data_IF_813928010025
#
_entry.id   IF_813928010025
#
_cell.length_a   1.000
_cell.length_b   1.000
_cell.length_c   1.000
_cell.angle_alpha   90.00
_cell.angle_beta   90.00
_cell.angle_gamma   90.00
#
_symmetry.space_group_name_H-M   'P 1'
#
loop_
_entity.id
_entity.type
_entity.pdbx_description
1 polymer ?
#
# COMPACT_ATOMS: atom_id res chain seq x y z
N UNK A 1 9.24 30.34 11.36
CA UNK A 1 9.33 29.46 12.93
C UNK A 1 9.76 28.29 12.40
N UNK A 2 11.07 27.79 12.97
CA UNK A 2 11.63 26.82 12.80
C UNK A 2 10.79 25.69 13.32
N UNK A 3 10.69 24.94 11.90
CA UNK A 3 10.21 23.21 12.47
C UNK A 3 11.75 22.42 13.18
N UNK A 4 11.73 22.57 14.07
CA UNK A 4 12.27 21.37 14.60
C UNK A 4 12.04 20.05 14.37
N UNK A 5 12.76 18.91 13.74
CA UNK A 5 12.70 17.91 13.28
C UNK A 5 12.77 17.25 14.52
N UNK A 6 11.83 16.66 15.32
CA UNK A 6 12.29 15.54 16.22
C UNK A 6 12.78 14.35 15.86
N UNK A 7 13.84 14.49 16.63
CA UNK A 7 14.58 12.87 15.95
C UNK A 7 14.25 11.77 17.22
N UNK A 8 13.46 11.06 16.93
CA UNK A 8 12.54 9.77 17.51
C UNK A 8 13.71 8.48 17.88
N UNK A 9 14.48 8.03 18.65
CA UNK A 9 15.05 7.42 18.64
C UNK A 9 14.08 5.93 18.46
N UNK A 10 14.42 5.62 17.25
CA UNK A 10 13.79 3.95 16.85
C UNK A 10 14.71 2.92 16.95
N UNK A 11 13.83 1.92 18.22
CA UNK A 11 14.74 0.72 18.22
C UNK A 11 15.10 -0.34 17.39
N UNK A 12 13.61 -0.73 16.47
CA UNK A 12 13.14 -1.19 15.85
C UNK A 12 12.12 -0.57 15.03
N UNK A 13 11.91 -1.63 13.44
CA UNK A 13 10.78 -1.06 12.41
C UNK A 13 10.08 -2.95 12.48
N UNK A 14 8.57 -2.46 12.25
CA UNK A 14 7.81 -4.15 12.20
C UNK A 14 7.74 -3.72 11.10
N UNK A 15 8.16 -4.61 9.99
CA UNK A 15 6.99 -4.39 8.49
C UNK A 15 5.53 -5.19 8.31
N UNK A 16 4.66 -4.30 7.95
CA UNK A 16 3.36 -5.04 7.98
C UNK A 16 2.99 -4.87 6.88
N UNK A 17 3.01 -6.08 6.19
CA UNK A 17 2.16 -6.12 4.26
C UNK A 17 1.01 -7.05 4.25
N UNK A 18 0.11 -6.48 3.47
CA UNK A 18 -1.14 -6.82 3.50
C UNK A 18 -1.66 -6.81 2.18
N UNK A 19 -2.27 -7.89 1.44
CA UNK A 19 -2.58 -7.68 0.02
C UNK A 19 -4.11 -8.31 -0.08
N UNK A 20 -4.81 -7.67 -1.07
CA UNK A 20 -6.22 -7.67 -1.49
C UNK A 20 -6.30 -8.10 -3.07
N UNK A 21 -7.15 -8.33 -3.94
CA UNK A 21 -7.47 -8.10 -4.67
C UNK A 21 -9.35 -7.94 -5.20
N UNK A 22 -8.54 -6.45 -5.96
CA UNK A 22 -10.43 -5.45 -6.08
C UNK A 22 -10.07 -5.39 -7.76
N UNK A 23 -11.44 -5.36 -8.37
CA UNK A 23 -12.69 -5.18 -9.00
C UNK A 23 -12.55 -3.68 -9.93
N UNK A 24 -12.17 -2.99 -10.65
CA UNK A 24 -12.10 -1.29 -10.98
C UNK A 24 -12.39 -1.27 -12.72
N UNK A 25 -13.02 -0.48 -13.10
CA UNK A 25 -12.94 -0.06 -14.36
C UNK A 25 -11.66 0.44 -14.76
N UNK A 26 -11.18 -0.47 -16.03
CA UNK A 26 -10.00 0.27 -16.88
C UNK A 26 -9.52 1.86 -17.20
N UNK A 27 -9.27 1.82 -16.74
CA UNK A 27 -8.48 3.70 -17.25
C UNK A 27 -9.54 4.39 -16.72
N UNK A 28 -10.16 3.99 -15.47
CA UNK A 28 -11.56 5.15 -15.18
C UNK A 28 -11.03 5.84 -13.58
N UNK A 29 -10.57 6.63 -13.34
CA UNK A 29 -10.55 7.49 -12.16
C UNK A 29 -11.93 6.37 -11.30
N UNK A 30 -11.39 5.77 -9.76
CA UNK A 30 -12.02 4.96 -9.53
C UNK A 30 -11.76 5.13 -7.68
N UNK A 31 -12.57 4.84 -6.91
CA UNK A 31 -12.35 4.79 -5.17
C UNK A 31 -12.74 3.34 -5.21
N UNK A 32 -11.40 3.02 -4.30
CA UNK A 32 -11.18 0.91 -3.46
C UNK A 32 -11.74 1.17 -2.44
N UNK A 33 -12.64 0.28 -1.63
CA UNK A 33 -12.64 0.19 -0.31
C UNK A 33 -11.92 -0.82 -0.19
N UNK A 34 -11.42 -0.21 0.87
CA UNK A 34 -10.24 -1.36 1.59
C UNK A 34 -11.23 -2.45 2.27
N UNK A 35 -11.10 -4.14 1.76
CA UNK A 35 -11.85 -4.98 2.54
C UNK A 35 -11.57 -5.00 3.98
N UNK A 36 -12.97 -5.11 4.83
CA UNK A 36 -12.99 -5.19 6.08
C UNK A 36 -11.95 -6.06 6.74
N UNK A 37 -11.90 -7.33 5.88
CA UNK A 37 -10.50 -8.59 6.99
C UNK A 37 -9.05 -7.67 6.53
N UNK A 38 -8.78 -7.06 5.97
CA UNK A 38 -7.69 -6.19 5.33
C UNK A 38 -7.46 -5.26 6.90
N UNK A 39 -8.39 -4.48 6.82
CA UNK A 39 -8.37 -3.32 7.92
C UNK A 39 -8.41 -3.99 9.29
N UNK A 40 -9.19 -5.41 9.44
CA UNK A 40 -8.76 -5.83 10.87
C UNK A 40 -7.28 -6.54 10.61
N UNK A 41 -6.98 -7.09 9.96
CA UNK A 41 -5.27 -7.24 10.12
C UNK A 41 -4.57 -6.48 10.80
N UNK A 42 -4.76 -5.37 9.61
CA UNK A 42 -4.01 -4.06 9.91
C UNK A 42 -4.18 -4.12 11.31
N UNK A 43 -5.12 -3.60 12.15
CA UNK A 43 -5.58 -3.39 13.43
C UNK A 43 -4.94 -4.27 14.26
N UNK A 44 -5.00 -5.74 14.07
CA UNK A 44 -4.20 -6.91 14.39
C UNK A 44 -2.96 -6.72 14.74
N UNK A 45 -2.11 -6.26 13.71
CA UNK A 45 -0.99 -5.65 13.67
C UNK A 45 -0.22 -4.75 14.06
N UNK A 46 -1.61 -4.27 15.34
CA UNK A 46 -1.36 -2.68 15.90
C UNK A 46 -0.90 -1.16 15.26
N UNK A 47 -1.01 -1.11 14.33
CA UNK A 47 -1.18 -0.31 13.17
C UNK A 47 -2.24 1.00 13.75
N UNK A 48 -1.12 1.76 13.76
CA UNK A 48 -2.27 3.25 14.58
C UNK A 48 -3.50 3.93 13.86
N UNK A 49 -4.02 4.63 14.06
CA UNK A 49 -5.11 5.48 12.94
C UNK A 49 -4.44 7.07 12.83
N UNK A 50 -4.59 6.95 11.64
CA UNK A 50 -3.27 8.24 11.31
C UNK A 50 -2.06 7.55 10.97
N UNK A 51 -1.51 6.45 11.05
CA UNK A 51 -0.25 6.16 10.96
C UNK A 51 -0.46 5.90 8.90
N UNK A 52 1.10 6.40 8.33
CA UNK A 52 1.55 6.07 7.08
C UNK A 52 1.22 4.81 6.51
N UNK A 53 0.92 5.00 5.46
CA UNK A 53 0.28 3.12 5.30
C UNK A 53 0.38 3.45 3.16
N UNK A 54 1.26 3.06 2.51
CA UNK A 54 1.61 2.75 0.80
C UNK A 54 0.59 1.88 0.42
N UNK A 55 0.39 2.35 -0.56
CA UNK A 55 -0.55 1.38 -1.40
C UNK A 55 -0.51 1.31 -3.25
N UNK A 56 0.00 -0.27 -3.24
CA UNK A 56 0.66 -0.10 -4.33
C UNK A 56 -0.52 -1.13 -5.61
N UNK A 57 -0.43 -1.27 -6.69
CA UNK A 57 -1.33 -1.86 -7.85
C UNK A 57 -0.51 -2.26 -9.22
N UNK A 58 -1.16 -3.38 -9.02
CA UNK A 58 -0.61 -3.95 -10.41
C UNK A 58 -2.11 -4.69 -10.77
N UNK A 59 -1.89 -5.05 -12.59
CA UNK A 59 -2.54 -5.93 -12.87
C UNK A 59 -2.73 -7.49 -12.52
N UNK A 60 -3.88 -8.39 -11.85
CA UNK A 60 -3.76 -9.26 -11.30
C UNK A 60 -3.22 -10.57 -11.99
N UNK A 61 -3.30 -10.65 -13.45
CA UNK A 61 -2.77 -11.33 -14.41
C UNK A 61 -1.05 -11.05 -14.25
N UNK A 62 -0.24 -10.44 -15.04
CA UNK A 62 1.14 -9.67 -14.41
C UNK A 62 1.45 -10.50 -13.08
N UNK A 63 1.08 -9.79 -11.74
CA UNK A 63 1.12 -10.68 -10.93
C UNK A 63 1.21 -12.12 -11.06
N UNK A 64 0.34 -12.86 -11.34
CA UNK A 64 0.33 -14.34 -11.20
C UNK A 64 1.19 -14.95 -12.07
N UNK A 65 2.13 -14.31 -13.28
CA UNK A 65 3.01 -14.51 -14.43
C UNK A 65 4.04 -14.65 -13.59
N UNK A 66 4.30 -13.13 -12.66
CA UNK A 66 6.35 -12.99 -11.83
C UNK A 66 5.96 -14.05 -10.55
N UNK A 67 4.94 -14.11 -10.17
CA UNK A 67 4.97 -15.35 -9.24
C UNK A 67 5.10 -16.80 -9.79
N UNK A 68 4.51 -16.97 -10.63
CA UNK A 68 5.13 -18.59 -11.58
C UNK A 68 6.84 -18.37 -11.65
N UNK A 69 7.27 -17.18 -11.87
CA UNK A 69 8.90 -17.00 -11.95
C UNK A 69 9.68 -16.94 -10.79
N UNK A 70 8.79 -17.19 -9.56
CA UNK A 70 9.56 -17.28 -8.49
C UNK A 70 9.61 -15.67 -7.77
N UNK A 71 9.05 -15.06 -8.05
CA UNK A 71 9.42 -13.67 -7.71
C UNK A 71 8.34 -12.67 -6.98
N UNK A 72 8.84 -11.99 -6.32
CA UNK A 72 8.18 -12.14 -4.93
C UNK A 72 7.47 -10.11 -4.87
N UNK A 73 6.04 -10.89 -5.61
CA UNK A 73 5.54 -9.33 -5.65
C UNK A 73 4.84 -8.53 -4.83
N UNK A 74 4.84 -8.76 -3.60
CA UNK A 74 4.80 -8.04 -2.45
C UNK A 74 5.62 -7.17 -2.50
N UNK A 75 6.62 -6.59 -3.25
CA UNK A 75 7.23 -5.07 -3.01
C UNK A 75 7.47 -4.68 -4.56
N UNK A 76 6.25 -5.12 -5.36
CA UNK A 76 6.17 -4.79 -6.74
C UNK A 76 5.16 -3.65 -6.84
N UNK A 77 4.49 -2.29 -7.51
CA UNK A 77 3.71 -2.10 -8.29
C UNK A 77 3.86 -0.27 -8.19
N UNK A 78 2.91 0.26 -9.20
CA UNK A 78 2.52 1.35 -9.50
C UNK A 78 1.80 1.97 -7.56
N UNK A 79 2.58 3.21 -7.21
CA UNK A 79 2.49 3.43 -6.21
C UNK A 79 0.84 4.49 -6.50
N UNK A 80 0.13 4.41 -5.94
CA UNK A 80 -1.65 4.35 -5.90
C UNK A 80 -1.36 6.58 -5.03
N UNK A 81 -0.65 6.72 -4.31
CA UNK A 81 -0.49 7.73 -3.50
C UNK A 81 1.27 7.75 -3.05
N UNK A 82 1.24 8.97 -2.72
CA UNK A 82 2.76 9.02 -1.92
C UNK A 82 2.82 8.33 -0.56
N UNK A 83 1.48 8.77 0.64
CA UNK A 83 1.37 7.89 1.71
C UNK A 83 -0.38 8.14 1.48
N UNK A 84 -0.99 7.02 2.18
CA UNK A 84 -2.54 7.34 2.92
C UNK A 84 -2.71 7.08 4.74
N UNK A 85 -3.36 8.16 4.93
CA UNK A 85 -3.52 7.28 6.86
C UNK A 85 -4.57 6.40 6.75
N UNK A 86 -3.93 5.36 7.75
CA UNK A 86 -4.71 4.68 7.94
C UNK A 86 -6.11 4.49 8.38
N UNK A 87 -6.94 4.39 8.51
CA UNK A 87 -8.30 4.87 9.30
C UNK A 87 -9.22 3.20 8.64
N UNK A 88 -10.24 3.22 9.12
CA UNK A 88 -11.06 1.80 9.40
C UNK A 88 -12.27 1.95 8.17
N UNK A 89 -12.42 3.30 7.36
CA UNK A 89 -12.78 3.41 6.69
C UNK A 89 -11.78 3.96 5.18
N UNK A 90 -10.68 3.22 5.23
CA UNK A 90 -9.64 4.03 4.17
C UNK A 90 -9.92 3.19 2.71
N UNK A 91 -10.23 4.57 1.87
CA UNK A 91 -10.35 4.20 0.54
C UNK A 91 -9.19 4.53 -0.25
N UNK A 92 -8.73 3.73 -1.32
CA UNK A 92 -7.65 4.24 -2.07
C UNK A 92 -8.34 4.59 -2.95
N UNK A 93 -7.80 5.59 -3.90
CA UNK A 93 -8.27 6.07 -5.05
C UNK A 93 -7.30 5.80 -6.01
N UNK A 94 -7.45 5.90 -7.50
CA UNK A 94 -6.66 5.41 -8.44
C UNK A 94 -7.11 6.54 -9.23
N UNK A 95 -6.33 7.46 -9.82
CA UNK A 95 -6.83 8.45 -10.69
C UNK A 95 -5.75 8.29 -12.42
N UNK A 96 -6.10 9.31 -13.21
CA UNK A 96 -6.08 8.97 -14.24
C UNK A 96 -4.37 8.80 -14.40
N UNK A 97 -3.59 9.84 -13.58
CA UNK A 97 -2.13 9.70 -13.71
C UNK A 97 -1.78 7.91 -13.26
N UNK A 98 -2.34 7.65 -12.49
CA UNK A 98 -1.99 6.15 -11.85
C UNK A 98 -2.18 5.17 -13.09
N UNK A 99 -3.14 5.33 -13.84
CA UNK A 99 -3.70 4.73 -14.86
C UNK A 99 -2.35 4.72 -15.59
N UNK A 100 -2.61 5.55 -16.64
CA UNK A 100 -0.91 5.98 -17.29
C UNK A 100 0.20 4.82 -16.85
N UNK A 101 0.30 5.24 -15.39
CA UNK A 101 1.40 4.61 -14.92
C UNK A 101 1.35 2.92 -14.98
N UNK A 102 0.20 2.25 -14.89
CA UNK A 102 0.02 1.04 -14.61
C UNK A 102 -0.16 0.45 -15.67
N UNK A 103 -0.48 1.00 -17.13
CA UNK A 103 -0.50 0.68 -18.63
C UNK A 103 1.12 0.61 -19.15
N UNK A 104 1.57 1.89 -18.66
CA UNK A 104 2.91 2.01 -18.97
C UNK A 104 4.14 0.54 -19.07
N UNK A 105 3.70 0.42 -17.32
CA UNK A 105 3.84 -0.94 -16.94
C UNK A 105 4.05 -2.43 -17.36
N UNK A 106 2.30 -2.25 -17.67
CA UNK A 106 2.03 -3.76 -18.04
C UNK A 106 1.17 -4.10 -18.94
N UNK A 107 1.95 -2.87 -19.87
CA UNK A 107 1.23 -2.59 -21.53
C UNK A 107 0.56 -4.41 -22.38
N UNK A 108 1.72 -5.42 -22.20
CA UNK A 108 1.33 -6.44 -22.45
C UNK A 108 0.15 -7.32 -22.11
N UNK A 109 0.01 -6.92 -21.02
CA UNK A 109 -1.42 -6.93 -19.78
C UNK A 109 -2.19 -6.67 -20.36
N UNK A 110 -2.73 -5.61 -20.77
CA UNK A 110 -3.71 -4.42 -21.04
C UNK A 110 -3.86 -4.18 -22.15
N UNK A 111 -3.39 -4.61 -23.14
CA UNK A 111 -3.42 -3.66 -25.01
C UNK A 111 -4.85 -4.30 -25.27
N UNK A 112 -5.16 -5.70 -25.15
CA UNK A 112 -6.74 -5.75 -25.41
C UNK A 112 -8.19 -5.04 -24.47
N UNK A 113 -7.61 -4.30 -23.56
CA UNK A 113 -8.88 -3.98 -22.83
C UNK A 113 -8.91 -2.49 -23.87
N UNK A 114 -10.69 -2.26 -23.14
CA UNK A 114 -11.06 -1.29 -23.66
C UNK A 114 -11.38 0.00 -22.57
N UNK A 115 -11.66 1.25 -22.46
CA UNK A 115 -11.37 2.21 -21.10
C UNK A 115 -12.79 1.89 -20.75
N UNK A 116 -13.31 1.09 -19.33
CA UNK A 116 -14.24 1.09 -18.50
C UNK A 116 -14.76 -0.70 -18.66
N UNK A 117 -13.45 -1.47 -19.23
CA UNK A 117 -13.97 -3.14 -19.02
C UNK A 117 -13.34 -3.08 -17.35
N UNK A 118 -14.11 -4.26 -16.58
CA UNK A 118 -13.64 -4.64 -15.58
C UNK A 118 -12.40 -5.30 -15.74
N UNK A 119 -11.35 -4.65 -14.59
CA UNK A 119 -10.05 -5.69 -14.64
C UNK A 119 -9.94 -5.81 -13.36
N UNK A 120 -9.01 -7.24 -13.00
CA UNK A 120 -8.54 -7.16 -11.41
C UNK A 120 -7.48 -6.64 -11.09
N UNK A 121 -7.41 -6.11 -10.17
CA UNK A 121 -5.85 -5.43 -9.58
C UNK A 121 -5.54 -6.03 -8.43
N UNK A 122 -4.36 -6.69 -8.24
CA UNK A 122 -3.74 -6.79 -6.66
C UNK A 122 -3.44 -5.70 -6.23
N UNK A 123 -3.92 -5.32 -5.06
CA UNK A 123 -3.76 -4.01 -4.54
C UNK A 123 -2.54 -4.40 -2.72
N UNK A 124 -1.53 -4.32 -2.94
CA UNK A 124 -0.80 -4.22 -1.73
C UNK A 124 -0.69 -2.98 -0.90
N UNK A 125 -1.33 -3.07 0.77
CA UNK A 125 -0.63 -2.05 1.52
C UNK A 125 0.88 -2.56 2.28
N UNK A 126 1.61 -1.34 2.49
CA UNK A 126 2.96 -1.64 3.47
C UNK A 126 2.89 -0.60 4.63
N UNK A 127 2.98 -0.99 5.89
CA UNK A 127 3.68 0.01 6.69
C UNK A 127 4.74 -0.29 6.85
N UNK A 128 5.37 0.45 7.63
CA UNK A 128 6.52 0.06 8.93
C UNK A 128 6.32 0.51 10.05
N UNK A 129 5.82 -0.05 11.14
CA UNK A 129 5.98 0.13 12.15
C UNK A 129 7.21 1.07 13.19
N UNK A 130 7.23 2.14 13.43
CA UNK A 130 8.59 2.26 14.20
C UNK A 130 8.37 2.61 16.06
N UNK A 131 9.05 1.73 16.14
CA UNK A 131 9.31 1.41 17.61
C UNK A 131 10.13 2.41 18.04
N UNK A 132 10.00 2.93 19.30
CA UNK A 132 10.83 4.06 19.96
C UNK A 132 11.27 3.64 21.44
N UNK A 133 12.26 4.12 21.72
CA UNK A 133 12.50 3.79 23.29
C UNK A 133 11.29 4.71 24.16
N UNK A 134 10.78 4.17 25.32
CA UNK A 134 9.84 4.71 26.40
C UNK A 134 11.28 5.45 27.32
N UNK A 135 11.36 6.96 27.64
CA UNK A 135 11.96 7.71 28.84
C UNK A 135 12.79 6.45 30.02
N UNK A 136 12.06 5.53 30.23
CA UNK A 136 12.63 4.65 31.64
C UNK A 136 13.63 3.51 31.10
N UNK A 137 14.20 3.27 30.21
CA UNK A 137 15.52 2.79 30.10
C UNK A 137 16.67 3.60 30.64
N UNK A 138 16.38 4.64 29.79
CA UNK A 138 17.82 5.72 30.12
C UNK A 138 17.95 6.33 30.82
N UNK A 139 17.05 6.50 31.55
CA UNK A 139 16.93 7.29 32.98
C UNK A 139 17.74 6.12 34.21
N UNK A 140 18.09 4.84 33.80
CA UNK A 140 18.69 4.04 34.51
C UNK A 140 20.06 3.52 34.01
N UNK A 141 20.70 4.56 32.65
CA UNK A 141 21.79 4.17 32.22
C UNK A 141 22.92 5.56 32.52
N UNK A 142 21.97 7.07 32.52
CA UNK A 142 22.70 8.62 32.79
C UNK A 142 22.84 8.06 34.31
#
# INVERSE_FOLDING_TARGET
MPRYAIVLPIKDIKPVTVSFVAEVPFMVSCSIEVPREVIEKLIKEEVPEGYPVHAYALPLEYVKDLEAKGENTLFYGVPLAAWYEFSKDLKLHIDEFTWEMIYHGCKEYLKDLRKGDPIQLRIVLHTGLFISYTDEEDEKKR
#
